data_IF_539253894330
#
_entry.id   IF_539253894330
#
_cell.length_a   1.000
_cell.length_b   1.000
_cell.length_c   1.000
_cell.angle_alpha   90.00
_cell.angle_beta   90.00
_cell.angle_gamma   90.00
#
_symmetry.space_group_name_H-M   'P 1'
#
loop_
_entity.id
_entity.type
_entity.pdbx_description
1 polymer ?
#
# COMPACT_ATOMS: atom_id res chain seq x y z
N UNK A 1 -11.77 12.51 29.51
CA UNK A 1 -11.67 12.62 27.72
C UNK A 1 -11.09 11.32 27.20
N UNK A 2 -11.23 11.04 26.43
CA UNK A 2 -10.69 9.55 25.93
C UNK A 2 -9.08 9.53 25.73
N UNK A 3 -8.38 8.31 25.71
CA UNK A 3 -7.09 8.55 24.89
C UNK A 3 -7.14 8.55 24.01
N UNK A 4 -6.55 8.96 22.91
CA UNK A 4 -6.02 9.33 21.52
C UNK A 4 -5.94 7.92 20.74
N UNK A 5 -6.56 7.66 19.44
CA UNK A 5 -6.27 7.06 19.14
C UNK A 5 -4.85 6.75 18.11
N UNK A 6 -3.84 5.59 18.12
CA UNK A 6 -3.19 5.88 17.32
C UNK A 6 -3.08 5.00 16.04
N UNK A 7 -3.61 5.52 14.82
CA UNK A 7 -3.40 4.89 13.24
C UNK A 7 -1.71 5.03 12.40
N UNK A 8 -2.12 3.89 12.23
CA UNK A 8 -0.58 3.72 11.49
C UNK A 8 -0.90 4.47 10.26
N UNK A 9 -0.57 5.51 9.49
CA UNK A 9 -0.65 6.06 8.42
C UNK A 9 0.04 4.97 7.08
N UNK A 10 -0.71 4.30 6.25
CA UNK A 10 -0.05 3.84 5.12
C UNK A 10 0.75 2.54 6.13
N UNK A 11 0.32 2.19 7.02
CA UNK A 11 1.29 1.17 7.80
C UNK A 11 2.28 1.64 8.90
N UNK A 12 3.11 1.33 8.60
CA UNK A 12 4.66 1.87 9.38
C UNK A 12 5.24 2.94 9.02
N UNK A 13 4.89 3.46 7.62
CA UNK A 13 5.64 4.15 6.93
C UNK A 13 7.09 4.95 6.54
N UNK A 14 7.26 5.14 8.31
CA UNK A 14 8.72 5.43 8.64
C UNK A 14 9.44 4.31 8.86
N UNK A 15 9.13 3.46 9.27
CA UNK A 15 9.90 1.82 9.41
C UNK A 15 9.82 1.17 8.05
N UNK A 16 8.75 0.79 7.48
CA UNK A 16 8.96 -0.15 6.29
C UNK A 16 8.28 0.34 5.36
N UNK A 17 8.47 0.26 4.10
CA UNK A 17 8.04 0.61 2.85
C UNK A 17 6.18 0.99 3.48
N UNK A 18 5.81 2.23 2.81
CA UNK A 18 4.45 2.68 2.61
C UNK A 18 3.51 1.43 2.04
N UNK A 19 2.00 1.08 2.28
CA UNK A 19 1.04 0.64 1.56
C UNK A 19 1.42 -0.99 1.03
N UNK A 20 2.50 -1.81 1.85
CA UNK A 20 2.49 -2.64 2.01
C UNK A 20 2.91 -4.02 3.04
N UNK A 21 2.37 -5.18 2.97
CA UNK A 21 1.90 -5.85 3.94
C UNK A 21 2.92 -5.85 5.39
N UNK A 22 4.32 -5.73 4.87
CA UNK A 22 5.40 -5.80 5.96
C UNK A 22 5.25 -4.66 6.67
N UNK A 23 4.83 -3.23 5.92
CA UNK A 23 4.15 -2.18 6.90
C UNK A 23 3.17 -2.16 7.78
N UNK A 24 2.18 -2.43 7.40
CA UNK A 24 0.79 -2.85 8.02
C UNK A 24 1.23 -3.93 9.48
N UNK A 25 2.05 -5.10 9.39
CA UNK A 25 2.42 -6.25 10.01
C UNK A 25 3.74 -4.98 11.16
N UNK A 26 4.33 -4.34 10.61
CA UNK A 26 4.83 -3.28 11.13
C UNK A 26 4.56 -2.60 12.49
N UNK A 27 2.89 -2.23 11.71
CA UNK A 27 2.15 -0.90 12.70
C UNK A 27 1.80 -1.74 13.97
N UNK A 28 0.87 -3.45 13.78
CA UNK A 28 0.56 -3.88 14.28
C UNK A 28 1.65 -4.57 15.13
N UNK A 29 3.21 -4.77 15.10
CA UNK A 29 3.80 -4.87 15.83
C UNK A 29 3.83 -3.94 16.85
N UNK A 30 4.11 -2.46 16.69
CA UNK A 30 4.59 -1.22 17.35
C UNK A 30 3.37 -0.67 18.25
N UNK A 31 2.17 -1.74 17.80
CA UNK A 31 0.89 -1.71 18.87
C UNK A 31 0.05 -0.21 18.50
N UNK A 32 -0.15 -0.16 17.37
CA UNK A 32 -1.49 1.10 16.82
C UNK A 32 -2.44 0.27 17.23
N UNK A 33 -3.27 1.22 17.43
CA UNK A 33 -5.17 0.89 16.96
C UNK A 33 -5.81 0.67 16.10
N UNK A 34 -5.32 1.41 15.12
CA UNK A 34 -5.70 0.99 13.32
C UNK A 34 -4.43 1.31 12.32
N UNK A 35 -4.38 0.75 11.35
CA UNK A 35 -3.71 0.74 10.05
C UNK A 35 -4.80 1.45 8.89
N UNK A 36 -4.23 2.77 8.66
CA UNK A 36 -4.90 3.69 7.36
C UNK A 36 -4.00 2.69 6.10
N UNK A 37 -4.55 2.69 5.14
CA UNK A 37 -4.03 1.99 3.90
C UNK A 37 -5.04 2.78 2.77
N UNK A 38 -3.96 3.26 1.45
CA UNK A 38 -4.69 3.61 0.28
C UNK A 38 -5.07 2.94 -0.77
N UNK A 39 -6.45 3.18 -1.56
CA UNK A 39 -6.87 2.04 -2.29
C UNK A 39 -7.22 2.55 -3.96
N UNK A 40 -6.82 1.61 -5.00
CA UNK A 40 -7.12 2.53 -6.26
C UNK A 40 -7.21 1.72 -7.06
N UNK A 41 -8.42 1.44 -8.03
CA UNK A 41 -8.87 0.50 -9.07
C UNK A 41 -7.95 0.42 -10.14
N UNK A 42 -7.51 -0.90 -10.75
CA UNK A 42 -7.15 -1.04 -11.67
C UNK A 42 -7.73 -0.86 -12.81
N UNK A 43 -7.43 -0.84 -14.19
CA UNK A 43 -7.97 -0.96 -14.98
C UNK A 43 -9.33 -1.77 -15.26
N UNK A 44 -8.94 -3.40 -14.81
CA UNK A 44 -9.80 -3.95 -14.60
C UNK A 44 -10.46 -4.04 -13.54
N UNK A 45 -10.62 -3.24 -12.74
CA UNK A 45 -11.92 -3.04 -11.93
C UNK A 45 -11.35 -3.91 -10.42
N UNK A 46 -10.12 -4.31 -9.97
CA UNK A 46 -9.89 -4.91 -9.11
C UNK A 46 -9.03 -3.57 -7.93
N UNK A 47 -8.72 -3.82 -6.54
CA UNK A 47 -8.92 -2.85 -5.66
C UNK A 47 -7.42 -2.90 -5.30
N UNK A 48 -6.07 -1.81 -5.58
CA UNK A 48 -5.03 -2.44 -4.90
C UNK A 48 -4.78 -1.42 -4.08
N UNK A 49 -3.51 -1.68 -3.23
CA UNK A 49 -3.15 -1.11 -1.87
C UNK A 49 -1.95 -0.15 -2.42
N UNK A 50 -2.46 1.14 -2.66
CA UNK A 50 -1.73 2.31 -3.23
C UNK A 50 -1.91 3.44 -3.11
N UNK A 51 -1.19 4.65 -2.74
CA UNK A 51 -1.28 6.06 -2.52
C UNK A 51 -2.03 6.76 -3.95
N UNK A 52 -0.22 6.50 -4.57
CA UNK A 52 -0.31 7.70 -5.89
C UNK A 52 -0.93 7.15 -6.81
N UNK A 53 -1.44 8.02 -8.02
CA UNK A 53 -2.36 7.65 -9.15
C UNK A 53 -1.48 7.12 -9.89
N UNK A 54 -0.06 6.76 -10.02
CA UNK A 54 1.22 6.16 -10.24
C UNK A 54 1.80 5.50 -9.75
N UNK A 55 2.59 4.66 -9.88
CA UNK A 55 3.27 3.17 -9.39
C UNK A 55 4.61 3.84 -9.35
N UNK A 56 4.91 5.01 -10.12
CA UNK A 56 6.58 4.73 -10.40
C UNK A 56 7.45 5.15 -8.94
N UNK A 57 6.53 6.17 -7.67
CA UNK A 57 7.61 6.18 -6.74
C UNK A 57 7.78 5.12 -5.78
N UNK A 58 7.09 4.28 -5.67
CA UNK A 58 6.89 3.12 -4.24
C UNK A 58 7.16 1.94 -5.25
N UNK A 59 7.36 1.74 -6.38
CA UNK A 59 7.58 0.40 -7.20
C UNK A 59 8.65 0.75 -8.52
N UNK A 60 9.06 0.00 -8.91
CA UNK A 60 9.96 -0.80 -10.25
C UNK A 60 9.10 0.17 -11.27
N UNK A 61 7.98 -0.75 -11.13
CA UNK A 61 6.82 -0.04 -12.45
C UNK A 61 6.78 1.52 -12.85
N UNK A 62 6.09 1.89 -14.08
CA UNK A 62 5.83 3.20 -14.33
C UNK A 62 4.61 3.17 -15.10
N UNK A 63 3.87 4.22 -14.76
CA UNK A 63 2.33 4.56 -15.26
C UNK A 63 1.35 5.09 -14.52
N UNK A 64 -0.07 5.50 -15.20
CA UNK A 64 -1.04 5.27 -14.11
C UNK A 64 -1.75 4.37 -13.83
N UNK A 65 -1.80 3.56 -12.23
CA UNK A 65 -2.73 2.46 -12.03
C UNK A 65 -3.92 2.10 -12.51
N UNK A 66 -4.74 3.00 -12.69
CA UNK A 66 -5.83 3.11 -13.89
C UNK A 66 -5.65 2.67 -15.19
N UNK A 67 -4.74 2.91 -15.92
CA UNK A 67 -4.50 1.79 -17.25
C UNK A 67 -3.91 0.90 -17.17
N UNK A 68 -3.47 -0.21 -16.18
CA UNK A 68 -2.91 -1.17 -15.62
C UNK A 68 -3.67 -2.09 -15.24
N UNK A 69 -4.01 -3.58 -15.99
CA UNK A 69 -5.06 -4.55 -15.07
C UNK A 69 -4.33 -5.18 -14.07
N UNK A 70 -5.20 -6.14 -13.07
CA UNK A 70 -4.07 -6.63 -12.24
C UNK A 70 -3.16 -7.57 -12.56
N UNK A 71 -3.51 -7.69 -13.31
CA UNK A 71 -2.01 -9.16 -14.14
C UNK A 71 -1.25 -8.51 -14.29
N UNK A 72 -1.04 -7.10 -14.94
CA UNK A 72 0.25 -6.62 -15.17
C UNK A 72 0.43 -5.84 -13.47
N UNK A 73 -0.10 -4.54 -13.13
CA UNK A 73 0.18 -4.58 -11.42
C UNK A 73 0.93 -5.72 -10.64
N UNK A 74 0.40 -6.83 -10.94
CA UNK A 74 1.35 -8.38 -9.92
C UNK A 74 2.56 -8.75 -10.57
N UNK A 75 2.62 -7.84 -11.48
CA UNK A 75 4.65 -7.95 -12.01
C UNK A 75 5.53 -6.87 -11.91
N UNK A 76 4.84 -5.94 -11.24
CA UNK A 76 5.80 -4.99 -10.27
C UNK A 76 6.39 -5.17 -8.77
N UNK A 77 7.20 -4.85 -9.30
CA UNK A 77 7.86 -5.03 -7.64
C UNK A 77 7.83 -3.57 -6.86
N UNK A 78 7.72 -3.63 -5.99
CA UNK A 78 8.05 -2.46 -5.08
C UNK A 78 9.29 -2.19 -4.95
N UNK A 79 9.73 -0.90 -4.29
CA UNK A 79 11.34 -0.79 -4.38
C UNK A 79 12.33 -1.52 -3.26
N UNK A 80 11.88 -1.91 -1.90
CA UNK A 80 12.45 -3.05 -1.29
C UNK A 80 11.87 -4.36 -1.82
N UNK A 81 11.16 -4.81 -3.25
CA UNK A 81 10.89 -6.19 -3.88
C UNK A 81 9.80 -7.02 -3.62
N UNK A 82 9.02 -6.74 -2.63
CA UNK A 82 7.43 -6.77 -2.51
C UNK A 82 6.71 -6.69 -3.41
N UNK A 83 5.48 -7.45 -3.53
CA UNK A 83 4.46 -6.68 -4.56
C UNK A 83 3.50 -5.48 -4.51
N UNK A 84 2.86 -4.97 -4.65
CA UNK A 84 1.19 -4.03 -4.56
C UNK A 84 0.59 -5.50 -3.93
N UNK A 85 0.01 -4.92 -2.72
CA UNK A 85 -1.02 -5.73 -2.25
C UNK A 85 -2.70 -5.69 -3.02
N UNK A 86 -3.43 -6.51 -2.97
CA UNK A 86 -4.74 -6.57 -3.78
C UNK A 86 -5.15 -6.08 -2.07
N UNK A 87 -6.34 -5.30 -2.11
CA UNK A 87 -7.72 -5.58 -0.34
C UNK A 87 -7.85 -7.07 -0.02
N UNK A 88 -7.87 -7.75 -1.21
CA UNK A 88 -8.28 -9.04 -0.57
C UNK A 88 -6.83 -9.90 0.04
#
# INVERSE_FOLDING_TARGET
MGKPLRIGHRGAAGHVLENTLGSIEKAIELGVDYVEIDLRPTRDGHVVVLHDATVDRTTRGHGRIKDLTLAQVKRIKTKDGQHVPTLE
#
